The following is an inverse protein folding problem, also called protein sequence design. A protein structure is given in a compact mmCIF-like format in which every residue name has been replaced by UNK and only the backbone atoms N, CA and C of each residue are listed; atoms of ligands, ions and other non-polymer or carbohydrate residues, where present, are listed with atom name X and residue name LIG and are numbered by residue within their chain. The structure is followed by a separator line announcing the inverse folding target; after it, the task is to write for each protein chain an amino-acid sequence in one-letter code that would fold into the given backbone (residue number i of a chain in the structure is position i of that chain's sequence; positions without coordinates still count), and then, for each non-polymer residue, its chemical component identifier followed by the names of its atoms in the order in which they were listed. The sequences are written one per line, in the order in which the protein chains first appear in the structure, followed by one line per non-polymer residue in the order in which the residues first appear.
data_IF_631076897794
#
_entry.id   IF_631076897794
#
_cell.length_a   1.000
_cell.length_b   1.000
_cell.length_c   1.000
_cell.angle_alpha   90.00
_cell.angle_beta   90.00
_cell.angle_gamma   90.00
#
_symmetry.space_group_name_H-M   'P 1'
#
loop_
_entity.id
_entity.type
_entity.pdbx_description
1 polymer ?
#
# COMPACT_ATOMS: atom_id res chain seq x y z
N UNK A 1 16.33 24.29 -7.86
CA UNK A 1 16.05 23.11 -8.99
C UNK A 1 14.36 23.01 -8.44
N UNK A 2 13.35 22.18 -9.20
CA UNK A 2 12.19 21.68 -9.15
C UNK A 2 12.19 20.37 -8.98
N UNK A 3 12.18 19.92 -7.66
CA UNK A 3 12.57 18.42 -7.75
C UNK A 3 10.82 17.71 -8.57
N UNK A 4 10.46 16.76 -9.26
CA UNK A 4 9.68 16.16 -9.26
C UNK A 4 9.40 14.44 -8.48
N UNK A 5 7.63 14.97 -8.09
CA UNK A 5 7.83 13.90 -7.48
C UNK A 5 6.61 12.50 -8.58
N UNK A 6 6.75 11.35 -8.27
CA UNK A 6 5.49 10.75 -8.51
C UNK A 6 5.13 9.61 -7.58
N UNK A 7 4.23 9.76 -7.35
CA UNK A 7 3.19 8.89 -6.25
C UNK A 7 2.22 7.47 -7.27
N UNK A 8 2.76 6.37 -6.93
CA UNK A 8 1.80 5.38 -7.31
C UNK A 8 1.29 4.75 -5.81
N UNK A 9 -0.09 4.83 -6.42
CA UNK A 9 -0.90 3.90 -4.91
C UNK A 9 -1.84 2.16 -5.53
N UNK A 10 -1.72 1.42 -4.68
CA UNK A 10 -2.40 0.42 -4.78
C UNK A 10 -3.28 -0.01 -4.00
N UNK A 11 -4.59 0.33 -4.77
CA UNK A 11 -5.83 -0.21 -4.13
C UNK A 11 -6.21 -1.42 -3.07
N UNK A 12 -7.19 -1.82 -2.41
CA UNK A 12 -7.38 -3.18 -1.66
C UNK A 12 -7.84 -3.86 -2.52
N UNK A 13 -8.44 -4.07 -3.34
CA UNK A 13 -8.92 -4.43 -4.33
C UNK A 13 -7.81 -4.87 -5.25
N UNK A 14 -7.18 -4.47 -5.56
CA UNK A 14 -5.66 -4.71 -6.31
C UNK A 14 -4.48 -5.91 -5.26
N UNK A 15 -4.95 -5.42 -4.08
CA UNK A 15 -4.12 -6.31 -2.95
C UNK A 15 -4.76 -7.40 -2.95
N UNK A 16 -6.10 -7.78 -3.38
CA UNK A 16 -6.94 -9.02 -2.39
C UNK A 16 -7.08 -9.46 -3.29
N UNK A 17 -6.94 -9.45 -5.08
CA UNK A 17 -6.69 -10.03 -6.14
C UNK A 17 -5.69 -11.20 -5.55
N UNK A 18 -6.48 -12.77 -5.92
CA UNK A 18 -5.69 -13.76 -5.62
C UNK A 18 -4.59 -13.86 -6.60
N UNK A 19 -5.08 -13.63 -8.06
CA UNK A 19 -4.14 -13.69 -9.21
C UNK A 19 -2.71 -13.16 -9.19
N UNK A 20 -2.12 -12.15 -7.54
CA UNK A 20 -1.61 -11.20 -7.80
C UNK A 20 -0.64 -11.97 -6.36
N UNK A 21 0.45 -10.90 -6.56
CA UNK A 21 1.39 -11.05 -5.17
C UNK A 21 1.97 -9.53 -4.76
N UNK A 22 2.47 -10.12 -3.36
CA UNK A 22 2.69 -8.38 -2.77
C UNK A 22 4.13 -8.22 -3.57
N UNK A 23 4.72 -8.75 -4.19
CA UNK A 23 6.16 -8.47 -4.64
C UNK A 23 5.81 -7.99 -6.05
N UNK A 24 4.79 -8.05 -6.98
CA UNK A 24 4.17 -8.17 -8.16
C UNK A 24 4.15 -6.81 -8.33
N UNK A 25 2.83 -6.35 -6.94
CA UNK A 25 2.64 -4.92 -6.54
C UNK A 25 3.57 -4.19 -6.31
N UNK A 26 4.48 -4.59 -5.58
CA UNK A 26 5.45 -3.31 -5.28
C UNK A 26 6.24 -3.13 -6.42
N UNK A 27 6.74 -4.09 -7.45
CA UNK A 27 6.93 -3.95 -8.40
C UNK A 27 6.40 -2.56 -9.47
N UNK A 28 5.11 -3.33 -9.91
CA UNK A 28 4.31 -2.41 -10.42
C UNK A 28 3.90 -0.87 -9.75
N UNK A 29 3.84 -0.80 -8.38
CA UNK A 29 3.93 0.55 -7.60
C UNK A 29 5.25 0.98 -8.09
N UNK A 30 6.44 1.07 -8.47
CA UNK A 30 7.89 1.44 -8.22
C UNK A 30 7.81 1.91 -9.73
N UNK A 31 7.21 0.49 -10.59
CA UNK A 31 7.22 1.13 -11.64
C UNK A 31 6.47 2.89 -12.34
N UNK A 32 5.59 2.93 -12.21
CA UNK A 32 4.94 3.58 -12.16
C UNK A 32 4.92 4.99 -11.51
N UNK A 33 5.58 4.89 -10.36
CA UNK A 33 5.99 6.04 -9.71
C UNK A 33 6.92 6.73 -10.74
N UNK A 34 8.34 6.22 -10.22
CA UNK A 34 9.53 5.79 -11.64
C UNK A 34 9.11 6.58 -12.94
N UNK A 35 7.93 6.01 -13.70
CA UNK A 35 7.73 6.31 -15.09
C UNK A 35 7.12 7.42 -15.47
N UNK A 36 6.60 8.04 -14.26
CA UNK A 36 6.01 9.27 -14.06
C UNK A 36 7.01 10.43 -14.17
N UNK A 37 8.15 10.27 -13.45
CA UNK A 37 9.08 11.07 -13.46
C UNK A 37 10.76 11.43 -14.19
N UNK A 38 10.84 9.81 -14.20
CA UNK A 38 12.16 9.28 -14.99
C UNK A 38 12.10 10.03 -16.24
N UNK A 39 13.63 10.63 -16.54
CA UNK A 39 14.08 10.98 -17.82
C UNK A 39 14.98 9.51 -18.44
N UNK A 40 14.90 9.52 -19.93
CA UNK A 40 16.22 8.64 -20.86
C UNK A 40 17.33 8.98 -19.52
N UNK A 41 18.17 7.89 -19.25
CA UNK A 41 19.75 8.26 -18.87
C UNK A 41 19.29 7.74 -17.33
N UNK A 42 18.37 8.53 -16.78
CA UNK A 42 18.76 8.71 -15.28
C UNK A 42 18.87 7.53 -14.42
N UNK A 43 19.20 7.35 -13.47
CA UNK A 43 19.51 6.51 -12.67
C UNK A 43 18.62 6.20 -11.27
N UNK A 44 17.47 5.04 -11.07
CA UNK A 44 16.86 4.79 -10.33
C UNK A 44 17.37 3.76 -8.96
N UNK A 45 17.70 4.32 -7.88
CA UNK A 45 17.92 4.14 -6.63
C UNK A 45 16.54 3.53 -6.05
N UNK A 46 16.25 2.03 -5.32
CA UNK A 46 14.76 1.56 -5.11
C UNK A 46 15.38 0.67 -4.05
N UNK A 47 14.69 0.83 -2.61
CA UNK A 47 14.87 -0.34 -1.70
C UNK A 47 13.75 -1.46 -1.95
N UNK A 48 14.40 -2.49 -2.42
CA UNK A 48 14.52 -4.29 -2.40
C UNK A 48 13.26 -4.86 -1.46
N UNK A 49 11.59 -4.65 -2.23
CA UNK A 49 10.98 -5.55 -1.50
C UNK A 49 10.93 -6.64 -1.89
N UNK A 50 11.56 -7.65 -2.05
CA UNK A 50 11.99 -8.70 -2.68
C UNK A 50 12.87 -9.29 -2.07
N UNK A 51 13.31 -10.91 -1.50
CA UNK A 51 14.55 -11.33 -0.98
C UNK A 51 15.49 -11.64 -2.02
N UNK A 52 15.25 -11.74 -3.30
CA UNK A 52 15.88 -10.99 -4.38
C UNK A 52 16.57 -9.15 -4.90
N UNK A 53 17.18 -8.59 -4.32
CA UNK A 53 17.10 -7.26 -4.42
C UNK A 53 17.71 -7.61 -6.16
N UNK A 54 18.48 -8.03 -6.60
CA UNK A 54 19.24 -7.76 -8.43
C UNK A 54 18.04 -8.36 -9.14
N UNK A 55 17.05 -9.47 -8.67
CA UNK A 55 15.44 -10.05 -9.44
C UNK A 55 14.67 -8.86 -9.33
N UNK A 56 14.22 -8.56 -8.10
CA UNK A 56 13.78 -7.28 -7.89
C UNK A 56 13.77 -5.62 -9.07
N UNK A 57 15.14 -5.29 -8.47
CA UNK A 57 15.92 -4.38 -9.81
C UNK A 57 15.48 -4.84 -11.32
N UNK A 58 15.97 -6.16 -11.83
CA UNK A 58 15.60 -6.12 -13.06
C UNK A 58 14.15 -6.18 -13.30
N UNK A 59 13.07 -6.33 -12.82
CA UNK A 59 11.67 -6.40 -12.58
C UNK A 59 11.41 -5.03 -12.68
N UNK A 60 11.67 -4.04 -11.87
CA UNK A 60 11.63 -2.60 -12.38
C UNK A 60 11.93 -2.03 -13.42
N UNK A 61 13.53 -2.18 -13.94
CA UNK A 61 14.02 -1.63 -14.71
C UNK A 61 13.40 -2.06 -16.29
N UNK A 62 12.78 -3.61 -16.41
CA UNK A 62 12.05 -4.10 -17.63
C UNK A 62 10.92 -3.29 -17.27
N UNK A 63 9.95 -2.93 -16.33
CA UNK A 63 8.42 -2.31 -16.40
C UNK A 63 8.93 -0.93 -16.63
N UNK A 64 9.98 -0.07 -16.20
CA UNK A 64 10.10 1.32 -16.73
C UNK A 64 10.76 1.13 -18.05
N UNK A 65 10.98 0.58 -19.07
CA UNK A 65 11.53 -0.02 -20.18
C UNK A 65 9.76 -0.09 -21.04
N UNK A 66 9.31 -0.89 -20.33
CA UNK A 66 7.41 -1.06 -21.06
C UNK A 66 7.06 0.04 -21.03
N UNK A 67 7.23 0.97 -19.87
CA UNK A 67 6.63 2.52 -20.02
C UNK A 67 7.45 3.61 -21.03
N UNK A 68 7.85 3.04 -21.70
CA UNK A 68 8.58 3.88 -23.03
C UNK A 68 10.05 4.44 -21.95
N UNK A 69 10.67 4.57 -20.91
CA UNK A 69 12.00 5.09 -20.20
C UNK A 69 12.55 4.04 -20.46
N UNK A 70 13.77 4.57 -20.77
CA UNK A 70 15.04 4.04 -20.94
C UNK A 70 16.59 4.15 -19.90
N UNK A 71 16.31 4.16 -18.51
CA UNK A 71 17.05 4.15 -17.38
C UNK A 71 17.75 2.46 -16.70
N UNK A 72 18.84 2.94 -16.05
CA UNK A 72 19.50 2.52 -14.73
C UNK A 72 18.79 2.42 -13.73
N UNK A 73 18.60 0.81 -13.33
CA UNK A 73 18.21 0.67 -11.72
C UNK A 73 18.99 -0.31 -10.95
N UNK A 74 19.16 0.54 -9.72
CA UNK A 74 19.94 -0.23 -8.81
C UNK A 74 19.17 -0.28 -7.51
N UNK A 75 18.59 -1.83 -7.19
CA UNK A 75 18.04 -2.39 -6.11
C UNK A 75 19.19 -2.71 -4.83
N UNK A 76 18.47 -2.35 -3.54
CA UNK A 76 19.34 -2.86 -2.58
C UNK A 76 18.67 -3.20 -0.94
N UNK A 77 18.90 -3.93 -0.19
CA UNK A 77 17.79 -3.96 0.85
C UNK A 77 18.35 -2.73 1.90
N UNK A 78 17.14 -2.02 2.28
CA UNK A 78 17.33 -0.93 3.29
C UNK A 78 18.17 0.03 2.66
N UNK A 79 17.95 0.30 1.21
CA UNK A 79 18.41 1.25 0.49
C UNK A 79 18.15 3.00 0.95
N UNK A 80 16.99 3.06 1.90
CA UNK A 80 16.49 4.25 2.72
C UNK A 80 17.22 5.01 3.44
N UNK A 81 18.43 3.79 4.44
CA UNK A 81 18.96 4.46 5.23
C UNK A 81 20.57 4.73 4.10
N UNK A 82 20.66 4.38 3.19
CA UNK A 82 22.04 4.16 2.87
C UNK A 82 21.98 6.05 1.11
N UNK A 83 20.56 5.88 1.24
CA UNK A 83 20.72 6.71 0.12
C UNK A 83 19.61 8.12 0.62
N UNK A 84 19.63 9.22 0.74
CA UNK A 84 19.41 10.22 1.19
C UNK A 84 17.62 10.55 0.20
N UNK A 85 17.71 10.07 -1.29
CA UNK A 85 16.67 10.27 -1.93
C UNK A 85 15.49 9.58 -1.62
N UNK A 86 16.22 7.84 -1.50
CA UNK A 86 15.39 6.98 -1.12
C UNK A 86 14.65 7.03 0.33
N UNK A 87 15.43 7.43 1.53
CA UNK A 87 14.80 8.04 2.33
C UNK A 87 13.78 9.25 2.42
N UNK A 88 14.32 10.14 1.37
CA UNK A 88 12.90 11.41 0.72
C UNK A 88 11.43 10.68 0.56
N UNK A 89 12.04 9.58 -0.39
CA UNK A 89 11.08 9.18 -1.44
C UNK A 89 10.34 7.99 0.19
N UNK A 90 10.68 7.40 0.99
CA UNK A 90 9.54 7.38 1.92
C UNK A 90 8.43 7.92 2.97
N UNK A 91 9.44 9.03 3.34
CA UNK A 91 8.92 10.48 3.97
C UNK A 91 7.80 10.35 3.20
N UNK A 92 7.72 10.72 1.67
CA UNK A 92 6.71 11.51 0.51
C UNK A 92 5.23 10.15 0.21
N UNK A 93 6.23 8.87 0.26
CA UNK A 93 4.89 7.83 0.81
C UNK A 93 4.22 7.83 1.89
N UNK A 94 4.68 8.05 3.04
CA UNK A 94 3.95 7.91 4.15
C UNK A 94 3.07 8.80 4.22
N UNK A 95 3.63 10.83 3.97
CA UNK A 95 2.90 11.41 3.58
C UNK A 95 1.59 11.08 3.12
N UNK A 96 1.48 10.96 2.02
CA UNK A 96 0.91 10.35 1.39
C UNK A 96 -0.31 9.41 1.67
N UNK A 97 0.01 8.26 2.33
CA UNK A 97 -0.59 7.44 2.60
C UNK A 97 -1.34 8.24 3.85
N UNK A 98 -0.91 8.79 4.93
CA UNK A 98 -1.67 9.35 5.81
C UNK A 98 -2.34 10.34 5.69
N UNK A 99 -2.29 11.18 4.63
CA UNK A 99 -3.35 12.01 3.78
C UNK A 99 -4.82 11.20 3.31
N UNK A 100 -4.55 9.98 3.14
CA UNK A 100 -5.16 8.97 2.40
C UNK A 100 -6.34 8.33 3.73
N UNK A 101 -5.62 7.85 4.53
CA UNK A 101 -5.89 7.73 5.71
C UNK A 101 -7.28 9.05 6.52
N UNK A 102 -6.88 10.24 6.43
CA UNK A 102 -7.36 10.92 6.89
C UNK A 102 -8.56 11.53 5.97
N UNK A 103 -8.39 11.48 4.46
CA UNK A 103 -9.61 10.88 3.83
C UNK A 103 -10.57 9.77 4.45
N UNK A 104 -10.20 9.26 4.50
CA UNK A 104 -11.31 8.15 4.97
C UNK A 104 -11.49 7.90 6.17
N UNK A 105 -11.17 8.74 6.97
CA UNK A 105 -11.75 9.06 8.40
C UNK A 105 -12.77 9.72 8.02
N UNK A 106 -12.70 11.18 7.26
CA UNK A 106 -13.65 11.74 6.91
C UNK A 106 -14.91 11.07 6.26
N UNK A 107 -14.90 9.97 5.00
CA UNK A 107 -15.73 9.59 4.56
C UNK A 107 -16.41 8.52 5.35
N UNK A 108 -15.71 8.19 6.23
CA UNK A 108 -16.31 6.49 7.64
C UNK A 108 -16.76 7.70 8.66
N UNK A 109 -16.73 9.00 9.21
CA UNK A 109 -17.10 9.31 10.55
C UNK A 109 -18.17 8.82 11.40
N UNK A 110 -19.41 8.42 10.58
CA UNK A 110 -20.09 7.99 10.80
C UNK A 110 -20.02 6.66 12.01
N UNK A 111 -19.31 6.12 11.60
CA UNK A 111 -18.72 4.28 12.00
C UNK A 111 -17.75 5.11 13.33
N UNK A 112 -17.45 6.47 13.58
CA UNK A 112 -15.90 6.69 14.64
C UNK A 112 -15.06 7.23 14.19
N UNK A 113 -13.91 7.10 14.58
CA UNK A 113 -12.68 6.96 13.93
C UNK A 113 -11.71 5.58 13.69
N UNK A 114 -10.95 6.03 12.53
CA UNK A 114 -10.65 4.60 11.85
C UNK A 114 -9.25 4.34 12.44
N UNK A 115 -8.61 5.04 12.99
CA UNK A 115 -7.46 4.60 13.51
C UNK A 115 -6.27 4.86 12.56
N UNK A 116 -4.72 4.23 12.70
CA UNK A 116 -3.75 3.90 11.55
C UNK A 116 -3.66 3.29 10.65
N UNK A 117 -5.10 2.37 10.53
CA UNK A 117 -5.30 1.71 9.19
C UNK A 117 -4.33 0.62 8.96
N UNK A 118 -3.52 0.51 10.19
CA UNK A 118 -3.04 -1.19 10.32
C UNK A 118 -3.87 -1.76 11.46
N UNK A 119 -3.23 -3.44 10.83
CA UNK A 119 -4.64 -4.63 11.64
C UNK A 119 -3.99 -4.61 13.30
N UNK A 120 -2.55 -4.13 13.54
CA UNK A 120 -1.81 -4.03 14.40
C UNK A 120 -2.62 -3.17 15.15
N UNK A 121 -3.37 -2.22 14.99
CA UNK A 121 -3.86 -1.10 16.17
C UNK A 121 -5.19 -1.22 16.40
N UNK A 122 -5.46 -0.89 17.65
CA UNK A 122 -6.76 -1.31 18.62
C UNK A 122 -7.80 -0.49 18.06
N UNK A 123 -7.58 0.78 17.91
CA UNK A 123 -8.20 1.57 16.80
C UNK A 123 -9.17 1.21 15.60
N UNK A 124 -7.84 0.79 14.96
CA UNK A 124 -8.10 0.18 14.05
C UNK A 124 -8.96 -1.23 13.44
N UNK A 125 -8.89 -1.81 14.44
CA UNK A 125 -9.48 -3.00 14.81
C UNK A 125 -11.58 -2.56 15.57
N UNK A 126 -11.04 -1.68 16.79
CA UNK A 126 -12.64 -1.20 16.73
C UNK A 126 -13.11 -0.36 16.07
N UNK A 127 -13.07 0.28 14.76
CA UNK A 127 -13.31 1.07 13.69
C UNK A 127 -14.05 -0.44 12.91
N UNK A 128 -13.40 -1.59 12.55
CA UNK A 128 -14.13 -2.57 12.09
C UNK A 128 -15.20 -3.56 12.33
N UNK A 129 -14.88 -3.31 13.95
CA UNK A 129 -16.61 -4.18 14.21
C UNK A 129 -16.99 -3.37 14.80
N UNK A 130 -17.09 -1.89 14.67
CA UNK A 130 -18.45 -0.78 14.69
C UNK A 130 -18.80 -1.19 13.20
N UNK A 131 -17.86 -0.63 11.80
CA UNK A 131 -18.53 -0.84 10.69
C UNK A 131 -19.54 -2.29 9.83
N UNK A 132 -18.58 -3.51 10.67
CA UNK A 132 -19.24 -5.02 10.13
C UNK A 132 -20.77 -5.05 11.04
N UNK A 133 -20.36 -4.35 12.45
CA UNK A 133 -21.90 -4.43 13.51
C UNK A 133 -22.97 -3.44 12.76
N UNK A 134 -22.61 -2.69 12.25
CA UNK A 134 -23.50 -1.81 11.72
C UNK A 134 -24.45 -2.10 10.22
N UNK A 135 -23.85 -2.91 9.33
CA UNK A 135 -23.69 -3.11 7.96
C UNK A 135 -23.65 -4.57 7.58
N UNK A 136 -22.76 -5.12 8.42
CA UNK A 136 -22.65 -7.10 8.10
C UNK A 136 -21.79 -7.13 7.01
N UNK A 137 -21.13 -6.14 6.55
CA UNK A 137 -19.92 -6.03 5.43
C UNK A 137 -18.62 -5.31 6.06
N UNK A 138 -17.55 -5.76 5.46
CA UNK A 138 -16.38 -4.95 5.42
C UNK A 138 -16.55 -3.95 4.78
N UNK A 139 -15.98 -2.98 4.87
CA UNK A 139 -15.57 -1.19 4.34
C UNK A 139 -14.65 -1.42 3.11
N UNK A 140 -14.89 -0.90 1.93
CA UNK A 140 -14.37 -1.13 0.79
C UNK A 140 -12.89 -0.78 1.10
N UNK A 141 -12.76 -0.09 1.60
CA UNK A 141 -10.65 0.57 2.51
C UNK A 141 -10.17 -0.79 2.97
N UNK A 142 -10.80 -1.50 3.57
CA UNK A 142 -10.39 -2.89 4.15
C UNK A 142 -9.97 -3.61 3.29
N UNK A 143 -8.85 -4.58 3.87
CA UNK A 143 -7.99 -5.33 2.97
C UNK A 143 -8.57 -6.68 3.70
N UNK A 144 -9.49 -7.31 2.54
CA UNK A 144 -10.66 -8.48 2.84
C UNK A 144 -9.43 -9.90 3.52
N UNK A 145 -8.54 -9.25 2.67
CA UNK A 145 -7.22 -10.91 2.97
C UNK A 145 -6.25 -10.50 4.15
N UNK A 146 -6.89 -9.72 5.47
CA UNK A 146 -6.70 -10.02 6.33
C UNK A 146 -7.06 -10.91 7.51
N UNK A 147 -5.98 -11.72 8.25
CA UNK A 147 -6.94 -12.40 9.26
C UNK A 147 -7.89 -11.27 10.47
N UNK A 148 -7.49 -10.16 10.84
CA UNK A 148 -8.33 -9.28 11.41
C UNK A 148 -9.59 -9.01 10.69
N UNK A 149 -9.75 -9.23 9.11
CA UNK A 149 -11.22 -9.29 8.69
C UNK A 149 -11.77 -10.15 9.05
N UNK A 150 -11.42 -11.45 8.93
CA UNK A 150 -12.22 -12.83 8.78
C UNK A 150 -12.78 -13.15 10.58
N UNK A 151 -11.56 -12.41 11.53
CA UNK A 151 -12.33 -11.98 13.14
C UNK A 151 -13.41 -11.33 13.01
N UNK A 152 -13.58 -10.04 12.66
CA UNK A 152 -14.43 -9.34 12.96
C UNK A 152 -15.77 -10.05 12.05
N UNK A 153 -15.51 -10.48 10.88
CA UNK A 153 -16.61 -10.86 10.19
C UNK A 153 -17.35 -12.10 11.12
N UNK A 154 -16.32 -13.37 11.52
CA UNK A 154 -17.07 -13.96 12.32
C UNK A 154 -17.63 -13.91 13.56
N UNK A 155 -17.21 -13.06 14.49
CA UNK A 155 -17.52 -12.40 15.43
C UNK A 155 -19.09 -11.74 15.40
N UNK A 156 -19.40 -11.12 14.37
CA UNK A 156 -20.15 -10.35 14.22
C UNK A 156 -21.67 -11.56 13.65
N UNK A 157 -21.35 -11.96 12.56
CA UNK A 157 -21.93 -13.91 12.41
C UNK A 157 -22.76 -13.88 13.78
N UNK A 158 -21.36 -14.49 14.81
CA UNK A 158 -21.90 -15.30 16.21
C UNK A 158 -22.67 -14.50 16.67
N UNK A 159 -22.59 -12.62 17.11
CA UNK A 159 -23.86 -11.56 17.76
C UNK A 159 -25.21 -12.43 17.24
N UNK A 160 -25.13 -12.08 16.23
CA UNK A 160 -26.02 -12.67 15.21
C UNK A 160 -27.34 -13.56 15.66
N UNK A 161 -26.47 -15.01 16.05
CA UNK A 161 -26.48 -15.85 16.27
C UNK A 161 -27.58 -16.00 17.47
N UNK A 162 -26.87 -14.99 18.27
CA UNK A 162 -27.05 -14.76 19.69
C UNK A 162 -28.13 -14.26 20.33
N UNK A 163 -29.18 -13.63 19.33
CA UNK A 163 -30.46 -12.93 19.67
C UNK A 163 -31.52 -13.36 19.05
N UNK A 164 -31.59 -14.87 18.92
CA UNK A 164 -32.47 -15.84 18.73
C UNK A 164 -32.14 -16.69 19.24
#
# INVERSE_FOLDING_TARGET
EDVAVGVAVVPTDRIDDPETDMNSLTVAAQVEAIAGVARDGDVAVVDAGDVDAARFGRRVRSGVRAEGRSIDVMAEHGADAAYPLVAAASVVAKVERDARIESLAAEYDAHGPIGSGYPSDPETRAFLRRYVGDTGDLPECARASWATADDVLAAAEQSSLAEF
#
